data_IF_736561505851
#
_entry.id   IF_736561505851
#
_cell.length_a   1.000
_cell.length_b   1.000
_cell.length_c   1.000
_cell.angle_alpha   90.00
_cell.angle_beta   90.00
_cell.angle_gamma   90.00
#
_symmetry.space_group_name_H-M   'P 1'
#
loop_
_entity.id
_entity.type
_entity.pdbx_description
1 polymer ?
#
# COMPACT_ATOMS: atom_id res chain seq x y z
N UNK A 1 -24.88 -8.11 -4.01
CA UNK A 1 -23.17 -8.98 -3.71
C UNK A 1 -22.49 -7.61 -3.94
N UNK A 2 -21.79 -7.74 -2.57
CA UNK A 2 -20.33 -6.77 -1.94
C UNK A 2 -19.39 -7.34 -3.67
N UNK A 3 -18.86 -6.37 -4.21
CA UNK A 3 -17.75 -6.39 -4.81
C UNK A 3 -16.64 -6.78 -3.53
N UNK A 4 -16.05 -8.14 -4.49
CA UNK A 4 -15.22 -8.62 -3.06
C UNK A 4 -13.94 -8.38 -2.79
N UNK A 5 -13.67 -8.09 -1.40
CA UNK A 5 -12.69 -7.43 -1.17
C UNK A 5 -11.70 -8.03 -2.27
N UNK A 6 -10.93 -6.80 -2.99
CA UNK A 6 -9.42 -7.73 -3.91
C UNK A 6 -8.39 -7.64 -2.80
N UNK A 7 -8.60 -7.42 -1.77
CA UNK A 7 -7.18 -7.78 -0.45
C UNK A 7 -7.57 -9.43 -0.71
N UNK A 8 -6.02 -10.11 -0.99
CA UNK A 8 -5.59 -11.30 -0.83
C UNK A 8 -4.92 -11.78 0.53
N UNK A 9 -4.01 -10.51 1.20
CA UNK A 9 -3.34 -10.22 2.53
C UNK A 9 -3.58 -9.23 2.65
N UNK A 10 -3.22 -9.13 4.67
CA UNK A 10 -3.50 -8.22 5.63
C UNK A 10 -2.36 -8.52 6.62
N UNK A 11 -1.86 -7.72 7.18
CA UNK A 11 -0.59 -7.85 7.99
C UNK A 11 -0.68 -6.50 8.57
N UNK A 12 -1.48 -6.21 9.93
CA UNK A 12 -1.15 -5.12 10.83
C UNK A 12 -0.48 -5.48 12.15
N UNK A 13 0.27 -6.69 12.39
CA UNK A 13 1.39 -7.04 13.72
C UNK A 13 0.56 -7.17 14.79
N UNK A 14 -0.64 -6.90 14.93
CA UNK A 14 -1.89 -7.21 16.13
C UNK A 14 -1.09 -8.18 16.84
N UNK A 15 -1.08 -7.85 18.77
CA UNK A 15 -0.30 -8.97 19.55
C UNK A 15 0.71 -9.42 19.32
N UNK A 16 1.39 -8.57 18.38
CA UNK A 16 3.10 -8.68 18.36
C UNK A 16 3.14 -9.96 17.69
N UNK A 17 3.00 -10.47 16.45
CA UNK A 17 2.93 -11.75 15.33
C UNK A 17 3.22 -11.43 14.36
N UNK A 18 3.38 -11.86 13.19
CA UNK A 18 3.06 -12.32 12.11
C UNK A 18 1.92 -12.77 11.38
N UNK A 19 0.71 -12.64 12.14
CA UNK A 19 -0.57 -13.70 11.80
C UNK A 19 -1.31 -12.46 10.62
N UNK A 20 -1.79 -12.99 10.17
CA UNK A 20 -2.79 -11.98 9.26
C UNK A 20 -3.87 -11.32 9.34
N UNK A 21 -4.35 -10.48 9.45
CA UNK A 21 -5.47 -10.13 9.53
C UNK A 21 -6.71 -10.62 8.59
N UNK A 22 -5.85 -10.36 7.37
CA UNK A 22 -7.04 -10.99 6.51
C UNK A 22 -5.79 -11.81 5.00
N UNK A 23 -6.02 -13.28 5.03
CA UNK A 23 -5.03 -14.07 3.82
C UNK A 23 -5.07 -15.04 4.87
N UNK A 24 -3.52 -15.28 4.54
CA UNK A 24 -2.29 -16.26 4.88
C UNK A 24 -1.06 -15.32 5.84
N UNK A 25 -0.85 -15.92 7.22
CA UNK A 25 0.54 -14.94 7.89
C UNK A 25 0.88 -15.07 6.92
N UNK A 26 2.28 -14.22 7.34
CA UNK A 26 3.54 -13.86 6.94
C UNK A 26 4.39 -15.67 7.67
N UNK A 27 5.23 -15.77 7.08
CA UNK A 27 6.13 -16.89 7.57
C UNK A 27 7.65 -16.26 7.68
N UNK A 28 8.63 -16.85 8.29
CA UNK A 28 10.27 -15.68 8.40
C UNK A 28 11.05 -16.85 7.48
N UNK A 29 11.29 -16.16 6.36
CA UNK A 29 11.34 -16.76 5.05
C UNK A 29 12.95 -17.96 5.00
N UNK A 30 13.45 -18.13 6.79
CA UNK A 30 14.61 -19.04 6.81
C UNK A 30 14.16 -20.00 8.24
N UNK A 31 12.84 -19.64 8.18
CA UNK A 31 12.38 -20.36 9.35
C UNK A 31 11.88 -19.52 10.78
N UNK A 32 11.02 -20.83 11.58
CA UNK A 32 10.84 -20.01 13.17
C UNK A 32 12.15 -19.70 13.90
N UNK A 33 13.24 -20.57 13.33
CA UNK A 33 14.31 -20.80 14.46
C UNK A 33 15.57 -19.80 13.49
N UNK A 34 15.44 -19.29 12.69
CA UNK A 34 16.05 -18.26 12.05
C UNK A 34 16.70 -16.82 12.24
N UNK A 35 17.52 -16.78 11.47
CA UNK A 35 17.96 -15.20 11.59
C UNK A 35 17.22 -14.32 12.18
N UNK A 36 15.84 -14.55 10.95
CA UNK A 36 14.73 -13.58 10.62
C UNK A 36 13.94 -13.26 12.20
N UNK A 37 13.76 -14.45 12.46
CA UNK A 37 12.46 -14.86 13.93
C UNK A 37 14.12 -14.40 14.94
N UNK A 38 14.70 -14.10 14.97
CA UNK A 38 15.59 -14.56 16.61
C UNK A 38 16.16 -12.24 16.00
N UNK A 39 15.72 -12.13 15.24
CA UNK A 39 16.01 -10.43 15.25
C UNK A 39 14.73 -9.57 14.64
N UNK A 40 13.49 -10.15 14.34
CA UNK A 40 12.47 -9.28 14.24
C UNK A 40 11.79 -8.75 15.59
N UNK A 41 11.61 -7.63 15.89
CA UNK A 41 11.09 -7.46 16.91
C UNK A 41 9.49 -6.77 16.46
N UNK A 42 8.76 -6.66 17.85
CA UNK A 42 7.44 -6.41 17.69
C UNK A 42 7.40 -5.43 18.82
N UNK A 43 6.61 -4.35 18.77
CA UNK A 43 6.07 -3.79 19.84
C UNK A 43 5.11 -2.02 19.51
N UNK A 44 5.03 -1.34 20.04
CA UNK A 44 4.13 0.05 19.71
C UNK A 44 5.15 1.21 19.50
N UNK A 45 4.93 2.19 18.63
CA UNK A 45 5.55 3.45 18.48
C UNK A 45 5.85 3.65 20.40
N UNK A 46 4.66 3.88 20.58
CA UNK A 46 4.77 4.34 22.53
C UNK A 46 5.80 4.09 22.96
N UNK A 47 6.44 2.68 22.52
CA UNK A 47 7.42 2.59 23.81
C UNK A 47 8.47 2.01 23.04
N UNK A 48 8.78 2.57 21.89
CA UNK A 48 9.99 2.68 21.00
C UNK A 48 10.18 4.55 21.03
N UNK A 49 11.20 4.96 21.47
CA UNK A 49 11.80 6.17 21.26
C UNK A 49 12.40 6.29 20.23
N UNK A 50 12.79 5.94 19.24
CA UNK A 50 13.44 5.84 17.85
C UNK A 50 12.54 6.50 17.11
N UNK A 51 11.15 5.78 17.02
CA UNK A 51 10.29 6.05 15.85
C UNK A 51 9.33 6.53 16.78
N UNK A 52 8.53 7.90 15.84
CA UNK A 52 7.50 8.93 15.98
C UNK A 52 5.96 7.82 16.30
N UNK A 53 5.33 7.97 16.95
CA UNK A 53 3.41 7.73 16.93
C UNK A 53 3.28 8.44 15.42
N UNK A 54 2.38 7.79 15.22
CA UNK A 54 1.80 8.35 13.64
C UNK A 54 0.43 8.96 13.78
N UNK A 55 0.76 9.81 13.40
CA UNK A 55 -0.15 11.50 13.47
C UNK A 55 -0.75 11.40 15.06
N UNK A 56 0.32 11.33 15.98
CA UNK A 56 0.16 11.40 17.44
C UNK A 56 -0.32 10.76 18.13
N UNK A 57 -0.61 9.33 17.29
CA UNK A 57 -1.49 8.51 18.22
C UNK A 57 -0.54 6.79 17.77
N UNK A 58 -0.46 6.17 19.25
CA UNK A 58 0.39 5.21 19.10
C UNK A 58 0.21 3.58 18.14
N UNK A 59 1.15 3.11 17.65
CA UNK A 59 0.74 2.19 16.61
C UNK A 59 1.71 1.01 16.73
N UNK A 60 0.93 -0.19 16.51
CA UNK A 60 1.53 -1.52 16.42
C UNK A 60 2.46 -1.29 15.59
N UNK A 61 3.47 -2.06 15.47
CA UNK A 61 4.44 -2.25 14.97
C UNK A 61 5.64 -3.55 14.63
N UNK A 62 6.13 -3.61 13.46
CA UNK A 62 7.27 -4.72 12.89
C UNK A 62 8.05 -4.25 13.00
N UNK A 63 9.29 -4.20 13.80
CA UNK A 63 10.94 -3.73 13.30
C UNK A 63 11.42 -5.16 12.38
N UNK A 64 12.05 -4.13 10.85
CA UNK A 64 12.65 -5.13 10.30
C UNK A 64 14.01 -5.02 10.54
N UNK A 65 14.72 -5.87 10.55
CA UNK A 65 16.09 -5.89 10.95
C UNK A 65 17.08 -5.75 9.86
N UNK A 66 18.01 -4.29 9.96
CA UNK A 66 18.81 -3.74 8.66
C UNK A 66 19.96 -4.54 8.36
N UNK A 67 20.31 -6.35 9.08
CA UNK A 67 21.93 -6.33 8.79
C UNK A 67 21.66 -6.76 7.25
N UNK A 68 23.23 -6.87 7.23
CA UNK A 68 23.47 -7.65 5.51
C UNK A 68 23.62 -9.44 5.75
N UNK A 69 22.52 -9.79 5.57
CA UNK A 69 22.06 -11.00 5.57
C UNK A 69 20.93 -11.97 4.30
N UNK A 70 21.18 -12.63 3.99
CA UNK A 70 20.29 -13.05 2.87
C UNK A 70 18.90 -13.90 3.34
N UNK A 71 19.20 -14.38 4.71
CA UNK A 71 18.03 -15.11 5.35
C UNK A 71 17.40 -14.22 5.65
N UNK A 72 17.17 -13.18 5.77
CA UNK A 72 16.56 -11.82 6.19
C UNK A 72 15.16 -11.44 5.40
N UNK A 73 13.79 -11.63 5.86
CA UNK A 73 13.04 -11.19 5.12
C UNK A 73 11.80 -12.65 5.59
N UNK A 74 10.23 -12.29 5.13
CA UNK A 74 9.43 -12.80 5.34
C UNK A 74 8.44 -13.10 4.61
N UNK A 75 8.52 -14.29 4.37
CA UNK A 75 7.46 -15.19 3.22
C UNK A 75 6.14 -14.92 3.14
N UNK A 76 5.66 -14.24 1.88
CA UNK A 76 4.04 -13.80 1.80
C UNK A 76 3.81 -14.79 0.81
N UNK A 77 2.93 -15.46 1.13
CA UNK A 77 2.22 -16.73 0.33
C UNK A 77 0.84 -15.95 0.31
N UNK A 78 0.59 -15.24 -1.09
CA UNK A 78 -0.30 -13.84 -0.84
C UNK A 78 -2.10 -14.82 -1.95
N UNK A 79 -1.82 -15.76 -2.53
CA UNK A 79 -3.04 -16.80 -3.05
C UNK A 79 -3.90 -15.96 -4.05
N UNK A 80 -3.08 -15.01 -4.74
CA UNK A 80 -3.98 -14.61 -6.09
C UNK A 80 -3.47 -15.07 -7.56
N UNK A 81 -4.48 -16.14 -8.22
CA UNK A 81 -4.61 -16.54 -9.06
C UNK A 81 -3.64 -15.79 -10.13
N UNK A 82 -3.17 -16.55 -11.28
CA UNK A 82 -2.80 -16.14 -12.31
C UNK A 82 -3.81 -14.55 -13.56
N UNK A 83 -2.94 -13.90 -13.34
CA UNK A 83 -4.16 -12.61 -14.46
C UNK A 83 -3.27 -11.56 -15.17
N UNK A 84 -4.21 -10.89 -15.67
CA UNK A 84 -3.73 -9.74 -16.77
C UNK A 84 -3.18 -10.37 -18.31
N UNK A 85 -3.52 -11.84 -18.82
CA UNK A 85 -3.38 -12.24 -19.52
C UNK A 85 -1.87 -13.22 -19.36
N UNK A 86 -1.38 -13.41 -19.01
CA UNK A 86 -0.09 -14.29 -18.58
C UNK A 86 -0.14 -15.54 -17.89
N UNK A 87 0.57 -15.97 -17.31
CA UNK A 87 1.31 -17.58 -16.82
C UNK A 87 1.27 -16.83 -15.36
N UNK A 88 1.37 -15.44 -14.94
CA UNK A 88 1.73 -15.25 -13.33
C UNK A 88 0.94 -14.47 -12.68
N UNK A 89 0.54 -13.49 -11.40
CA UNK A 89 0.19 -12.47 -11.35
C UNK A 89 0.53 -11.15 -11.84
N UNK A 90 0.29 -10.70 -12.86
CA UNK A 90 0.53 -9.70 -13.92
C UNK A 90 0.16 -8.46 -13.48
N UNK A 91 -0.87 -8.37 -12.34
CA UNK A 91 -1.71 -7.10 -11.96
C UNK A 91 -2.10 -7.43 -10.43
N UNK A 92 -1.73 -6.28 -9.70
CA UNK A 92 -1.88 -6.38 -8.15
C UNK A 92 -1.52 -4.95 -7.69
N UNK A 93 -1.53 -5.35 -6.36
CA UNK A 93 -1.44 -3.67 -5.76
C UNK A 93 -0.72 -4.02 -4.59
N UNK A 94 0.48 -3.93 -3.81
CA UNK A 94 1.11 -3.88 -2.69
C UNK A 94 1.42 -2.12 -1.66
N UNK A 95 0.78 -2.29 -0.41
CA UNK A 95 1.00 -1.30 -0.13
C UNK A 95 1.47 -1.19 1.38
N UNK A 96 1.74 -0.16 1.70
CA UNK A 96 2.79 -0.48 3.04
C UNK A 96 2.94 0.48 3.70
N UNK A 97 2.86 0.51 5.02
CA UNK A 97 2.79 1.88 6.04
C UNK A 97 4.21 1.67 6.80
N UNK A 98 5.75 2.21 6.46
CA UNK A 98 6.85 2.20 6.56
C UNK A 98 7.50 3.10 7.12
N UNK A 99 7.80 3.26 8.29
CA UNK A 99 9.44 4.20 8.40
C UNK A 99 10.21 3.53 7.98
N UNK A 100 11.28 4.12 7.54
CA UNK A 100 12.62 4.00 7.41
C UNK A 100 14.13 4.38 7.93
N UNK A 101 14.98 3.72 8.94
CA UNK A 101 16.01 4.45 9.39
C UNK A 101 16.70 5.64 9.29
N UNK A 102 16.97 6.33 9.48
CA UNK A 102 17.53 7.64 9.23
C UNK A 102 19.00 7.25 8.97
N UNK A 103 19.92 5.61 9.49
CA UNK A 103 21.10 5.74 9.13
C UNK A 103 21.10 4.05 8.63
N UNK A 104 22.21 3.85 7.92
CA UNK A 104 22.03 2.28 7.08
C UNK A 104 22.45 2.57 5.83
N UNK A 105 22.40 1.80 5.25
CA UNK A 105 22.93 1.33 3.73
C UNK A 105 22.11 2.33 2.63
N UNK A 106 22.65 3.02 1.67
CA UNK A 106 21.69 3.81 0.78
C UNK A 106 20.25 3.20 0.36
N UNK A 107 20.23 1.92 0.43
CA UNK A 107 18.68 1.18 0.15
C UNK A 107 18.51 0.54 0.54
N UNK A 108 17.03 0.45 0.20
CA UNK A 108 16.97 -0.97 1.09
C UNK A 108 15.61 -1.30 0.32
N UNK A 109 15.75 -2.93 0.29
CA UNK A 109 14.48 -3.60 -0.29
C UNK A 109 13.73 -3.74 0.25
N UNK A 110 12.47 -3.31 -0.50
CA UNK A 110 10.79 -4.03 -0.17
C UNK A 110 9.99 -5.06 -0.19
N UNK A 111 10.40 -5.71 -1.42
CA UNK A 111 10.29 -7.22 -2.01
C UNK A 111 11.30 -7.77 -3.07
N UNK A 112 10.72 -9.33 -2.99
CA UNK A 112 11.71 -10.06 -3.88
C UNK A 112 10.89 -10.53 -4.40
N UNK A 113 10.62 -11.01 -5.95
CA UNK A 113 9.75 -11.75 -6.49
C UNK A 113 10.34 -12.47 -7.43
N UNK A 114 11.53 -12.27 -8.29
CA UNK A 114 12.29 -13.08 -8.87
C UNK A 114 12.83 -14.53 -7.97
N UNK A 115 13.52 -14.32 -7.25
CA UNK A 115 14.42 -15.45 -6.83
C UNK A 115 12.63 -16.26 -5.45
N UNK A 116 12.81 -17.00 -5.26
CA UNK A 116 12.30 -17.56 -4.27
C UNK A 116 13.06 -18.29 -3.49
N UNK A 117 14.09 -18.21 -2.99
CA UNK A 117 15.20 -18.62 -2.45
C UNK A 117 15.92 -17.85 -2.08
N UNK A 118 15.76 -16.13 -2.24
CA UNK A 118 16.70 -15.21 -2.27
C UNK A 118 18.09 -15.04 -2.39
N UNK A 119 18.28 -15.15 -3.59
CA UNK A 119 19.45 -15.65 -3.95
C UNK A 119 19.83 -14.47 -5.09
N UNK A 120 19.28 -13.62 -5.46
CA UNK A 120 19.40 -12.45 -5.67
C UNK A 120 18.90 -11.22 -5.66
N UNK A 121 19.34 -9.89 -6.39
CA UNK A 121 19.07 -8.82 -5.79
C UNK A 121 17.72 -8.80 -5.71
N UNK A 122 16.94 -7.90 -5.14
CA UNK A 122 15.18 -7.87 -4.63
C UNK A 122 15.05 -6.43 -5.96
N UNK A 123 13.48 -6.72 -6.08
CA UNK A 123 12.79 -5.91 -6.91
C UNK A 123 11.99 -4.93 -6.76
N UNK A 124 11.95 -4.10 -5.65
CA UNK A 124 11.65 -2.97 -5.73
C UNK A 124 12.07 -2.26 -4.19
N UNK A 125 13.23 -1.33 -4.46
CA UNK A 125 13.59 -0.55 -3.00
C UNK A 125 13.28 0.46 -3.06
N UNK A 126 13.33 0.96 -1.44
CA UNK A 126 13.90 2.81 -1.21
C UNK A 126 15.19 2.86 -1.67
N UNK A 127 15.21 4.09 -2.40
CA UNK A 127 16.62 4.45 -2.08
C UNK A 127 16.22 5.99 -2.09
N UNK A 128 16.93 6.56 -0.85
CA UNK A 128 16.99 8.40 -0.96
C UNK A 128 15.99 8.54 -0.65
N UNK A 129 14.80 9.06 -1.27
CA UNK A 129 13.92 9.31 -1.20
C UNK A 129 12.75 9.33 -2.34
N UNK A 130 12.87 8.14 -2.71
CA UNK A 130 12.10 7.43 -3.74
C UNK A 130 11.79 5.65 -3.45
N UNK A 131 11.30 5.56 -4.44
CA UNK A 131 11.35 3.51 -4.62
C UNK A 131 11.30 3.21 -6.07
N UNK A 132 11.93 1.94 -6.29
CA UNK A 132 12.14 1.66 -7.65
C UNK A 132 12.69 0.97 -7.46
N UNK A 133 13.28 0.52 -8.57
CA UNK A 133 14.64 -0.26 -9.28
C UNK A 133 15.48 0.24 -10.80
N UNK A 134 16.59 0.21 -10.56
CA UNK A 134 17.31 0.66 -11.65
C UNK A 134 17.46 1.86 -12.11
N UNK A 135 18.11 2.28 -13.12
CA UNK A 135 18.29 3.76 -13.71
C UNK A 135 16.85 4.29 -14.36
N UNK A 136 15.80 3.77 -14.01
CA UNK A 136 14.56 4.66 -14.45
C UNK A 136 13.48 4.14 -13.14
N UNK A 137 13.31 3.80 -12.32
CA UNK A 137 12.38 3.48 -11.00
C UNK A 137 12.43 4.24 -10.50
N UNK A 138 13.52 5.54 -9.81
CA UNK A 138 13.39 6.14 -8.99
C UNK A 138 13.18 7.37 -9.40
N UNK A 139 12.12 7.73 -9.61
CA UNK A 139 11.76 8.63 -9.98
C UNK A 139 10.48 9.00 -9.59
N UNK A 140 10.08 10.06 -9.21
CA UNK A 140 8.88 10.49 -7.91
C UNK A 140 8.69 12.20 -7.70
N UNK A 141 8.21 12.75 -6.85
CA UNK A 141 8.31 14.03 -6.20
C UNK A 141 9.58 14.13 -4.82
N UNK A 142 9.66 12.78 -4.52
CA UNK A 142 10.56 12.23 -3.68
C UNK A 142 10.02 12.65 -2.34
N UNK A 143 8.78 12.17 -2.08
CA UNK A 143 8.08 11.86 -0.94
C UNK A 143 8.45 10.97 0.15
N UNK A 144 9.03 9.84 -0.43
CA UNK A 144 9.20 8.75 0.57
C UNK A 144 10.50 9.05 0.83
N UNK A 145 10.38 9.79 1.90
CA UNK A 145 12.10 10.19 2.88
C UNK A 145 12.16 8.88 4.44
N UNK A 146 13.38 9.08 4.48
CA UNK A 146 13.74 8.35 5.88
C UNK A 146 13.47 9.18 6.98
N UNK A 147 13.34 8.85 8.06
CA UNK A 147 12.78 9.62 9.68
C UNK A 147 11.62 9.86 9.57
N UNK A 148 10.61 9.76 9.13
CA UNK A 148 8.93 9.57 8.76
C UNK A 148 8.31 8.46 8.29
N UNK A 149 7.26 8.44 8.73
CA UNK A 149 6.41 7.55 8.62
C UNK A 149 5.56 7.97 6.99
N UNK A 150 5.20 6.80 5.61
CA UNK A 150 4.45 7.06 4.73
C UNK A 150 3.89 5.80 4.10
N UNK A 151 2.94 6.00 4.01
CA UNK A 151 1.86 5.02 3.08
C UNK A 151 2.41 4.86 1.72
N UNK A 152 3.00 3.71 1.17
CA UNK A 152 3.83 3.54 -0.22
C UNK A 152 2.91 2.24 -0.68
N UNK A 153 2.50 2.80 -2.26
CA UNK A 153 1.79 1.89 -2.77
C UNK A 153 2.07 1.83 -3.99
N UNK A 154 2.48 0.52 -4.43
CA UNK A 154 2.92 0.31 -6.26
C UNK A 154 1.62 -0.74 -6.65
N UNK A 155 1.19 -0.26 -7.48
CA UNK A 155 -0.05 -1.01 -8.26
C UNK A 155 0.36 -1.88 -9.73
N UNK A 156 0.92 -2.82 -9.91
CA UNK A 156 1.48 -3.44 -11.51
C UNK A 156 0.65 -3.19 -12.15
N UNK A 157 0.59 -3.43 -13.29
CA UNK A 157 -0.05 -3.32 -14.55
C UNK A 157 0.65 -3.75 -15.26
N UNK A 158 1.48 -5.43 -15.41
CA UNK A 158 1.68 -5.64 -16.61
C UNK A 158 0.85 -5.95 -18.30
N UNK A 159 -0.12 -5.77 -18.10
CA UNK A 159 -0.78 -6.25 -19.06
C UNK A 159 -1.12 -5.14 -20.00
N UNK A 160 -1.11 -3.59 -19.28
CA UNK A 160 -1.60 -2.43 -19.89
C UNK A 160 -0.64 -1.86 -20.85
N UNK A 161 -0.52 -0.98 -22.33
CA UNK A 161 -0.04 -0.56 -22.66
C UNK A 161 -0.26 0.88 -22.45
N UNK A 162 1.48 1.58 -22.38
CA UNK A 162 2.61 -0.07 -21.86
C UNK A 162 1.97 -0.56 -20.86
N UNK A 163 2.89 -1.87 -20.33
CA UNK A 163 3.20 -2.03 -19.10
C UNK A 163 4.00 -1.13 -18.54
N UNK A 164 3.39 -1.15 -16.98
CA UNK A 164 3.37 -0.12 -16.10
C UNK A 164 3.49 -0.84 -14.44
N UNK A 165 4.16 0.13 -13.29
CA UNK A 165 4.12 0.15 -12.35
C UNK A 165 4.12 1.27 -12.19
N UNK A 166 2.54 1.84 -11.20
CA UNK A 166 1.77 2.99 -10.77
C UNK A 166 2.03 3.27 -9.32
N UNK A 167 2.73 4.61 -9.39
CA UNK A 167 3.68 4.35 -7.62
C UNK A 167 3.09 5.72 -6.75
N UNK A 168 2.68 5.83 -5.74
CA UNK A 168 2.36 6.90 -4.69
C UNK A 168 2.91 6.47 -3.85
N UNK A 169 2.96 8.04 -3.12
CA UNK A 169 3.49 7.88 -1.54
C UNK A 169 2.09 9.39 -0.79
N UNK A 170 2.29 8.91 0.16
CA UNK A 170 0.68 9.72 0.81
C UNK A 170 -0.36 10.06 0.28
N UNK A 171 -0.80 9.22 -0.72
CA UNK A 171 -1.93 9.47 -1.34
C UNK A 171 -0.96 10.56 -2.95
N UNK A 172 0.07 11.16 -2.72
CA UNK A 172 0.48 11.97 -3.74
C UNK A 172 1.21 10.61 -4.79
N UNK A 173 0.75 11.17 -6.33
CA UNK A 173 1.38 10.39 -7.04
C UNK A 173 3.21 10.52 -7.42
N UNK A 174 3.56 9.44 -7.58
CA UNK A 174 5.20 9.64 -7.70
C UNK A 174 5.15 9.08 -9.29
N UNK A 175 5.08 8.70 -9.74
CA UNK A 175 5.36 7.89 -11.49
C UNK A 175 4.54 6.66 -11.71
N UNK A 176 4.49 7.10 -12.97
CA UNK A 176 4.29 5.56 -13.85
C UNK A 176 5.29 4.68 -14.43
N UNK A 177 5.89 3.96 -13.66
CA UNK A 177 7.12 3.17 -13.50
C UNK A 177 6.79 3.01 -14.95
N UNK A 178 7.43 2.73 -16.13
CA UNK A 178 7.28 2.03 -17.58
C UNK A 178 8.69 0.95 -17.75
N UNK A 179 9.48 1.38 -17.70
CA UNK A 179 10.61 0.92 -17.83
C UNK A 179 10.77 -0.47 -17.38
N UNK A 180 11.41 -1.29 -18.28
CA UNK A 180 11.52 -2.70 -17.94
C UNK A 180 10.52 -3.86 -17.90
N UNK A 181 9.31 -3.43 -17.97
CA UNK A 181 7.99 -3.63 -17.60
C UNK A 181 7.62 -4.42 -19.19
N UNK A 182 7.12 -5.93 -18.85
CA UNK A 182 6.59 -6.98 -19.78
C UNK A 182 5.60 -7.73 -18.72
N UNK A 183 4.81 -8.55 -19.68
CA UNK A 183 4.05 -9.54 -19.23
C UNK A 183 4.82 -10.48 -18.78
N UNK A 184 4.82 -11.38 -17.55
CA UNK A 184 5.30 -12.08 -16.77
C UNK A 184 6.69 -11.92 -16.73
N UNK A 185 6.40 -10.53 -16.53
CA UNK A 185 8.13 -10.14 -16.07
C UNK A 185 9.04 -10.54 -14.87
N UNK A 186 10.04 -11.36 -14.52
CA UNK A 186 10.16 -12.24 -13.46
C UNK A 186 10.27 -11.34 -12.77
N UNK A 187 10.40 -9.73 -12.47
CA UNK A 187 10.74 -9.07 -11.45
C UNK A 187 9.24 -8.29 -11.02
N UNK A 188 8.53 -8.42 -12.04
CA UNK A 188 7.38 -7.72 -11.48
C UNK A 188 5.87 -8.68 -11.61
N UNK A 189 6.00 -9.74 -11.99
CA UNK A 189 4.42 -10.80 -12.04
C UNK A 189 4.84 -11.44 -11.05
N UNK A 190 3.78 -11.58 -9.86
CA UNK A 190 4.15 -12.52 -8.73
C UNK A 190 4.09 -14.06 -9.25
N UNK A 191 5.03 -14.44 -8.51
CA UNK A 191 5.13 -16.14 -8.28
C UNK A 191 3.94 -16.45 -7.25
N UNK A 192 3.93 -17.74 -7.12
CA UNK A 192 2.29 -17.75 -5.77
C UNK A 192 3.31 -17.12 -4.11
N UNK A 193 4.27 -16.88 -4.11
CA UNK A 193 4.42 -16.46 -2.93
C UNK A 193 5.74 -15.47 -3.38
N UNK A 194 6.11 -14.13 -2.43
CA UNK A 194 7.19 -13.31 -2.40
C UNK A 194 8.11 -13.39 -1.26
N UNK A 195 9.05 -12.45 -0.81
CA UNK A 195 9.85 -12.43 0.08
C UNK A 195 9.64 -10.81 0.28
N UNK A 196 9.31 -10.41 1.41
CA UNK A 196 8.87 -8.93 2.04
C UNK A 196 10.41 -9.07 2.25
N UNK A 197 11.13 -7.85 2.22
CA UNK A 197 12.19 -7.06 2.67
C UNK A 197 13.56 -8.04 2.48
N UNK A 198 13.55 -8.87 1.19
CA UNK A 198 14.42 -9.53 1.12
C UNK A 198 15.84 -9.22 0.33
N UNK A 199 16.84 -9.52 0.53
CA UNK A 199 17.52 -8.79 -0.78
C UNK A 199 18.89 -10.21 -0.55
N UNK A 200 19.39 -10.62 -1.34
CA UNK A 200 20.03 -11.98 -2.22
C UNK A 200 21.29 -11.77 -2.25
N UNK A 201 22.02 -10.45 -2.62
CA UNK A 201 22.93 -10.02 -2.64
C UNK A 201 23.61 -9.42 -1.56
N UNK A 202 23.34 -8.72 -0.38
CA UNK A 202 22.96 -8.09 1.12
C UNK A 202 24.07 -7.21 1.14
N UNK A 203 23.73 -6.47 0.01
CA UNK A 203 23.75 -5.00 0.51
C UNK A 203 23.14 -4.04 0.46
N UNK A 204 21.83 -4.38 0.36
CA UNK A 204 20.46 -3.13 0.25
C UNK A 204 20.02 -3.29 0.77
N UNK A 205 19.98 -3.38 2.29
CA UNK A 205 19.10 -3.79 3.46
C UNK A 205 19.57 -2.39 4.20
N UNK A 206 18.51 -2.00 4.83
CA UNK A 206 18.32 -1.17 5.95
C UNK A 206 17.31 -1.29 7.25
N UNK A 207 17.06 -0.67 8.51
CA UNK A 207 16.48 -1.26 9.11
C UNK A 207 15.07 -0.31 9.09
N UNK A 208 13.51 -0.54 9.43
CA UNK A 208 12.19 -0.29 9.15
C UNK A 208 11.55 -0.83 10.02
N UNK A 209 10.71 0.37 10.29
CA UNK A 209 9.47 -0.33 11.25
C UNK A 209 8.41 -0.21 10.30
N UNK A 210 7.54 -1.36 10.02
CA UNK A 210 6.23 -1.43 9.91
C UNK A 210 5.01 -1.37 10.70
N UNK A 211 3.98 -0.84 9.80
CA UNK A 211 2.75 -0.67 10.77
C UNK A 211 1.78 -1.70 10.17
N UNK A 212 1.47 -1.18 9.01
CA UNK A 212 0.74 -2.24 8.07
C UNK A 212 1.23 -3.12 7.08
N UNK A 213 1.10 -3.96 6.57
CA UNK A 213 1.32 -4.26 4.71
C UNK A 213 0.04 -4.65 3.88
N UNK A 214 -0.72 -4.53 2.50
CA UNK A 214 -1.24 -4.97 2.40
C UNK A 214 -1.20 -5.68 0.73
N UNK A 215 -1.76 -6.34 0.30
CA UNK A 215 -1.64 -6.76 -0.68
C UNK A 215 -2.77 -7.71 -1.73
N UNK A 216 -3.46 -6.69 -2.94
CA UNK A 216 -4.87 -6.60 -3.68
C UNK A 216 -4.57 -7.58 -4.83
N UNK A 217 -5.30 -8.30 -5.15
CA UNK A 217 -5.57 -8.41 -6.85
C UNK A 217 -6.16 -7.38 -7.80
N UNK A 218 -5.20 -7.35 -8.83
CA UNK A 218 -5.57 -6.10 -9.62
C UNK A 218 -4.82 -4.44 -9.18
N UNK A 219 -4.30 -4.31 -10.52
CA UNK A 219 -3.84 -2.67 -10.09
C UNK A 219 -4.97 -1.90 -9.96
N UNK A 220 -4.55 -0.81 -8.53
CA UNK A 220 -5.64 -0.01 -8.11
C UNK A 220 -5.35 1.17 -9.07
N UNK A 221 -6.93 1.60 -8.92
CA UNK A 221 -6.68 2.71 -10.09
C UNK A 221 -5.83 4.04 -9.34
N UNK A 222 -5.27 5.24 -10.06
CA UNK A 222 -4.93 6.56 -9.67
C UNK A 222 -5.51 7.09 -8.32
N UNK A 223 -7.24 7.46 -8.94
CA UNK A 223 -8.33 7.50 -7.63
C UNK A 223 -8.41 6.85 -6.64
N UNK A 224 -8.41 5.47 -6.51
CA UNK A 224 -8.10 4.73 -5.20
C UNK A 224 -6.63 5.10 -4.43
N UNK A 225 -5.50 4.87 -5.10
CA UNK A 225 -4.54 4.81 -4.64
C UNK A 225 -4.40 6.58 -4.07
N UNK A 226 -4.52 7.33 -4.77
CA UNK A 226 -4.81 8.78 -4.45
C UNK A 226 -5.36 8.66 -3.21
N UNK A 227 -6.90 8.41 -2.95
CA UNK A 227 -7.65 8.40 -1.70
C UNK A 227 -7.16 7.24 -0.47
N UNK A 228 -6.59 6.49 -0.59
CA UNK A 228 -5.20 5.97 0.79
C UNK A 228 -4.81 6.85 1.41
N UNK A 229 -4.15 7.95 1.10
CA UNK A 229 -3.00 9.21 1.89
C UNK A 229 -2.42 8.77 2.48
N UNK A 230 -1.77 9.29 3.87
CA UNK A 230 -0.92 8.93 4.37
C UNK A 230 -1.28 7.64 5.67
N UNK A 231 -0.33 7.49 6.36
CA UNK A 231 -0.71 6.54 7.53
C UNK A 231 -1.21 6.75 8.42
N UNK A 232 -1.97 5.76 9.18
CA UNK A 232 -2.72 6.03 10.60
C UNK A 232 -2.40 4.94 11.53
N UNK A 233 -2.30 5.63 12.70
CA UNK A 233 -1.93 4.15 13.75
C UNK A 233 -2.96 3.17 13.46
N UNK A 234 -3.84 2.88 13.08
CA UNK A 234 -4.85 2.12 12.25
C UNK A 234 -4.59 0.91 11.47
N UNK A 235 -3.46 1.44 10.38
CA UNK A 235 -3.07 0.84 9.52
C UNK A 235 -3.68 1.05 8.05
N UNK A 236 -3.20 -0.06 7.18
CA UNK A 236 -4.25 0.44 5.80
C UNK A 236 -5.45 -0.37 5.93
N UNK A 237 -6.44 0.40 5.23
CA UNK A 237 -8.46 0.29 5.23
C UNK A 237 -8.39 -1.18 3.99
N UNK A 238 -8.99 -2.42 5.02
CA UNK A 238 -9.55 -3.78 4.14
C UNK A 238 -9.89 -3.33 3.57
N UNK A 239 -11.12 -1.65 3.51
CA UNK A 239 -11.88 -1.80 2.72
C UNK A 239 -11.37 -0.58 1.57
N UNK A 240 -11.52 -0.79 0.11
CA UNK A 240 -11.20 0.66 -0.24
C UNK A 240 -12.31 1.61 0.03
N UNK A 241 -11.76 2.68 -0.09
CA UNK A 241 -13.08 4.00 0.63
C UNK A 241 -14.44 3.71 -0.51
N UNK A 242 -15.58 3.89 -0.21
CA UNK A 242 -16.73 3.70 -1.29
C UNK A 242 -16.53 4.59 -2.07
N UNK A 243 -16.25 4.30 -3.25
CA UNK A 243 -16.02 4.90 -4.32
C UNK A 243 -17.86 5.84 -4.67
N UNK A 244 -17.72 7.45 -4.70
CA UNK A 244 -18.99 7.78 -5.54
C UNK A 244 -18.92 7.51 -6.72
N UNK A 245 -20.49 7.57 -7.55
CA UNK A 245 -20.50 7.54 -8.36
C UNK A 245 -21.94 9.04 -8.57
N UNK A 246 -21.64 9.86 -9.71
CA UNK A 246 -22.55 10.89 -9.97
C UNK A 246 -23.09 10.51 -11.36
N UNK A 247 -24.52 10.77 -11.89
CA UNK A 247 -25.13 10.74 -12.09
C UNK A 247 -25.83 12.03 -12.62
N UNK A 248 -26.58 12.41 -13.76
CA UNK A 248 -27.30 13.44 -14.03
C UNK A 248 -28.84 12.97 -14.29
N UNK A 249 -29.65 13.60 -13.53
CA UNK A 249 -30.96 13.55 -13.83
C UNK A 249 -31.65 14.94 -13.93
N UNK A 250 -31.95 15.76 -15.32
CA UNK A 250 -32.60 16.63 -15.26
C UNK A 250 -31.66 17.55 -14.67
N UNK A 251 -32.08 18.61 -14.17
CA UNK A 251 -31.40 19.64 -12.92
C UNK A 251 -30.97 18.92 -11.58
N UNK A 252 -30.39 17.78 -11.57
CA UNK A 252 -30.07 17.30 -10.13
C UNK A 252 -28.94 16.27 -10.47
N UNK A 253 -28.21 15.97 -9.79
CA UNK A 253 -27.30 15.19 -9.44
C UNK A 253 -27.51 13.90 -8.49
N UNK A 254 -26.98 12.96 -8.97
CA UNK A 254 -27.72 11.61 -7.87
C UNK A 254 -25.60 11.42 -7.78
N UNK A 255 -25.89 11.30 -6.85
CA UNK A 255 -24.53 10.85 -6.05
C UNK A 255 -24.52 9.57 -5.13
N UNK A 256 -24.32 8.39 -5.94
CA UNK A 256 -25.09 7.06 -5.07
C UNK A 256 -23.20 6.38 -4.51
N UNK A 257 -23.48 5.48 -3.91
CA UNK A 257 -21.82 4.85 -3.37
C UNK A 257 -22.67 3.00 -2.79
N UNK A 258 -21.86 2.25 -2.71
CA UNK A 258 -22.15 0.87 -2.48
C UNK A 258 -23.09 0.74 -0.99
N UNK A 259 -23.77 -0.15 -0.86
CA UNK A 259 -24.54 -0.52 0.04
C UNK A 259 -23.53 -0.80 1.19
N UNK A 260 -22.49 -1.49 1.29
CA UNK A 260 -21.54 -1.84 2.50
C UNK A 260 -20.87 -0.16 3.05
N UNK A 261 -21.13 0.60 2.48
CA UNK A 261 -20.76 1.53 2.74
C UNK A 261 -21.60 2.24 4.55
N UNK A 262 -22.13 1.36 4.85
CA UNK A 262 -22.84 1.70 5.76
C UNK A 262 -21.97 2.15 7.28
N UNK A 263 -22.62 3.65 7.80
CA UNK A 263 -21.91 4.15 8.37
C UNK A 263 -20.87 5.22 8.23
N UNK A 264 -20.54 5.31 6.64
CA UNK A 264 -20.27 6.42 6.34
C UNK A 264 -20.89 7.73 6.12
N UNK A 265 -20.68 9.06 6.16
CA UNK A 265 -20.92 10.01 6.26
C UNK A 265 -20.50 11.00 4.61
N UNK A 266 -21.51 11.34 4.12
CA UNK A 266 -21.27 12.01 2.69
C UNK A 266 -20.99 13.49 2.87
N UNK A 267 -20.08 13.62 2.70
CA UNK A 267 -19.21 15.05 2.87
C UNK A 267 -19.40 16.14 1.79
N UNK A 268 -19.81 17.30 1.57
CA UNK A 268 -19.08 18.33 0.51
C UNK A 268 -18.51 19.47 0.96
N UNK A 269 -17.61 19.70 0.05
CA UNK A 269 -17.18 21.35 0.06
C UNK A 269 -16.64 21.97 -1.34
N UNK A 270 -17.26 23.07 -1.28
CA UNK A 270 -17.00 24.16 -2.16
C UNK A 270 -15.57 24.24 -3.01
N UNK A 271 -14.56 24.04 -2.28
CA UNK A 271 -12.61 24.41 -2.55
C UNK A 271 -12.15 22.85 -2.04
N UNK A 272 -11.14 22.25 -2.91
CA UNK A 272 -10.42 20.90 -3.06
C UNK A 272 -9.13 21.90 -2.61
N UNK A 273 -8.94 23.09 -2.81
CA UNK A 273 -7.63 23.75 -2.05
C UNK A 273 -8.09 24.28 -0.73
N UNK A 274 -8.91 24.91 -0.71
CA UNK A 274 -9.10 25.59 0.74
C UNK A 274 -10.37 24.43 1.60
N UNK A 275 -10.30 23.45 1.89
CA UNK A 275 -11.04 22.78 2.07
C UNK A 275 -12.28 22.90 3.78
N UNK A 276 -13.17 22.78 3.54
CA UNK A 276 -14.46 22.82 4.24
C UNK A 276 -15.31 22.25 4.39
N UNK A 277 -15.09 21.05 4.81
CA UNK A 277 -16.24 19.49 4.36
C UNK A 277 -17.11 19.77 5.53
N UNK A 278 -18.23 19.70 5.31
CA UNK A 278 -19.40 19.49 6.05
C UNK A 278 -20.24 18.35 5.27
N UNK A 279 -20.99 17.83 6.34
CA UNK A 279 -22.51 16.94 5.83
C UNK A 279 -23.06 16.84 4.96
N UNK A 280 -23.29 16.30 4.18
CA UNK A 280 -24.77 16.94 3.34
C UNK A 280 -26.00 16.19 3.94
N UNK A 281 -26.62 17.23 4.30
CA UNK A 281 -28.02 16.64 5.01
C UNK A 281 -28.90 15.91 4.76
N UNK A 282 -29.11 15.93 3.21
CA UNK A 282 -30.10 15.15 2.12
C UNK A 282 -29.46 14.09 1.57
N UNK A 283 -28.38 13.27 2.27
CA UNK A 283 -27.42 11.95 1.97
C UNK A 283 -28.41 11.15 2.80
N UNK A 284 -29.38 10.15 1.78
CA UNK A 284 -29.93 8.80 2.39
C UNK A 284 -28.37 7.93 2.50
N UNK A 285 -29.28 6.73 2.86
CA UNK A 285 -28.26 5.05 3.02
C UNK A 285 -27.28 5.00 1.99
N UNK A 286 -27.38 5.50 0.79
CA UNK A 286 -26.73 5.00 -0.15
C UNK A 286 -26.59 5.84 -1.31
N UNK A 287 -27.63 7.11 -1.16
CA UNK A 287 -27.31 7.89 -2.14
C UNK A 287 -27.48 9.31 -1.46
N UNK A 288 -27.10 10.43 -2.50
CA UNK A 288 -27.70 11.58 -2.02
C UNK A 288 -28.20 12.23 -3.46
N UNK A 289 -29.44 13.04 -3.56
CA UNK A 289 -29.84 13.54 -4.64
C UNK A 289 -29.46 15.32 -4.53
N UNK A 290 -28.59 15.90 -4.95
CA UNK A 290 -28.14 17.57 -4.95
C UNK A 290 -28.55 17.96 -6.22
N UNK A 291 -29.16 19.68 -5.58
CA UNK A 291 -29.52 20.87 -6.84
C UNK A 291 -27.99 21.34 -6.73
N UNK A 292 -27.33 21.56 -7.89
CA UNK A 292 -26.22 22.33 -7.93
C UNK A 292 -26.34 23.59 -7.68
N UNK A 293 -25.81 23.88 -6.94
CA UNK A 293 -26.13 25.64 -6.26
C UNK A 293 -24.75 26.71 -6.87
N UNK A 294 -23.79 26.18 -7.86
CA UNK A 294 -22.81 26.98 -8.14
C UNK A 294 -21.75 26.07 -9.26
N UNK A 295 -20.73 26.80 -9.68
CA UNK A 295 -20.31 26.16 -10.74
C UNK A 295 -19.23 24.83 -10.28
N UNK A 296 -18.84 24.59 -9.53
CA UNK A 296 -18.10 23.73 -8.67
C UNK A 296 -18.75 22.82 -7.47
N UNK A 297 -19.02 22.08 -7.01
CA UNK A 297 -18.96 21.20 -5.38
C UNK A 297 -18.63 20.32 -5.75
N UNK A 298 -17.57 19.53 -4.52
CA UNK A 298 -17.00 18.23 -4.31
C UNK A 298 -17.42 17.63 -3.38
N UNK A 299 -17.63 16.33 -3.34
CA UNK A 299 -18.09 15.38 -2.73
C UNK A 299 -16.84 14.17 -2.11
N UNK A 300 -17.20 13.38 -1.07
CA UNK A 300 -16.21 12.08 -0.42
C UNK A 300 -17.14 11.62 0.23
N UNK A 301 -16.93 10.77 0.80
CA UNK A 301 -17.54 9.51 1.76
C UNK A 301 -16.55 9.51 3.17
N UNK A 302 -16.95 10.36 3.83
CA UNK A 302 -15.92 9.74 5.18
C UNK A 302 -16.53 9.09 6.26
N UNK A 303 -15.51 7.90 6.77
CA UNK A 303 -15.97 7.43 8.20
C UNK A 303 -15.88 8.34 9.11
N UNK A 304 -16.69 8.19 10.16
CA UNK A 304 -16.79 9.32 11.92
C UNK A 304 -15.74 8.61 12.28
#
# INVERSE_FOLDING_TARGET
>A
MLPASKVAGQWDFNGNKLAATVGKSLEYFDGPNGDTAGLTLFGTTAMDVTVPDINGEPAQVMEVPGGLSRNLGYLMTHGISPNGGGTLVNQYTLVMDIFVATTGPGAASLIQINSANNTDDGDLFWQGNNFGQGGGGYKGTGAFTAGAWHRVAAAYDMAATPPRVTKYVDGIFQDDWTANQSLDNPRRALRPSAILFGDGDQDERRQMWVNSIQISAGAMSKSALAALGGPTAAGIPIASAPATSASVHGDLVRISWPAWAAGYVLESTSSVTEPNWAPVASAGKMSATIVPAGPSEYFRLRKP
#
